data_IF_032010816877
#
_entry.id   IF_032010816877
#
_cell.length_a   1.000
_cell.length_b   1.000
_cell.length_c   1.000
_cell.angle_alpha   90.00
_cell.angle_beta   90.00
_cell.angle_gamma   90.00
#
_symmetry.space_group_name_H-M   'P 1'
#
loop_
_entity.id
_entity.type
_entity.pdbx_description
1 polymer ?
#
# COMPACT_ATOMS: atom_id res chain seq x y z
N UNK A 1 39.39 2.13 -8.69
CA UNK A 1 38.44 2.02 -7.66
C UNK A 1 37.69 3.24 -8.08
N UNK A 2 37.35 3.41 -8.58
CA UNK A 2 36.12 4.77 -8.20
C UNK A 2 34.37 3.84 -8.02
N UNK A 3 34.04 4.00 -7.00
CA UNK A 3 32.79 3.47 -7.12
C UNK A 3 32.15 4.52 -6.92
N UNK A 4 31.29 4.84 -8.22
CA UNK A 4 30.11 5.71 -8.49
C UNK A 4 29.23 4.68 -7.85
N UNK A 5 28.58 5.78 -6.53
CA UNK A 5 26.92 5.79 -6.10
C UNK A 5 25.87 6.52 -7.19
N UNK A 6 26.32 6.47 -8.55
CA UNK A 6 25.39 6.37 -9.00
C UNK A 6 24.05 5.56 -8.62
N UNK A 7 23.03 6.01 -8.08
CA UNK A 7 22.03 5.19 -8.08
C UNK A 7 21.07 4.66 -9.47
N UNK A 8 21.52 3.68 -9.59
CA UNK A 8 20.66 3.21 -10.99
C UNK A 8 19.25 3.85 -11.22
N UNK A 9 19.23 4.10 -12.20
CA UNK A 9 17.56 4.71 -12.43
C UNK A 9 16.84 3.34 -11.98
N UNK A 10 15.35 4.29 -10.82
CA UNK A 10 14.96 2.76 -10.68
C UNK A 10 14.03 1.95 -11.87
N UNK A 11 14.39 0.72 -11.82
CA UNK A 11 13.55 0.25 -12.77
C UNK A 11 11.86 0.37 -12.90
N UNK A 12 11.25 0.34 -13.94
CA UNK A 12 9.90 0.74 -14.22
C UNK A 12 8.80 0.21 -13.02
N UNK A 13 7.97 0.90 -12.14
CA UNK A 13 7.66 0.65 -10.80
C UNK A 13 6.59 -0.70 -11.35
N UNK A 14 7.26 -2.19 -10.11
CA UNK A 14 6.49 -3.66 -10.45
C UNK A 14 5.16 -3.36 -10.03
N UNK A 15 4.52 -4.40 -10.39
CA UNK A 15 3.24 -4.69 -9.83
C UNK A 15 3.53 -4.76 -8.23
N UNK A 16 4.47 -5.35 -7.63
CA UNK A 16 4.69 -4.96 -6.25
C UNK A 16 4.68 -3.67 -5.61
N UNK A 17 5.30 -3.24 -6.59
CA UNK A 17 5.53 -1.76 -5.65
C UNK A 17 4.10 -1.21 -5.98
N UNK A 18 3.49 -1.01 -6.98
CA UNK A 18 2.02 -0.52 -7.29
C UNK A 18 1.02 -0.81 -5.21
N UNK A 19 1.19 -2.44 -5.68
CA UNK A 19 0.53 -2.82 -4.78
C UNK A 19 0.77 -2.57 -3.08
N UNK A 20 2.62 -2.26 -2.62
CA UNK A 20 2.62 -1.77 -1.30
C UNK A 20 2.59 -0.28 -1.61
N UNK A 21 1.97 0.80 -2.61
CA UNK A 21 1.91 1.76 -2.57
C UNK A 21 0.34 1.80 -2.34
N UNK A 22 -0.19 1.23 -2.68
CA UNK A 22 -1.89 1.10 -2.42
C UNK A 22 -2.39 0.65 -0.66
N UNK A 23 -1.87 -0.26 -0.22
CA UNK A 23 -1.71 -0.23 1.17
C UNK A 23 -2.08 1.08 2.05
N UNK A 24 -0.63 2.14 2.07
CA UNK A 24 -0.89 3.72 2.72
C UNK A 24 -1.61 4.62 2.25
N UNK A 25 -2.21 4.30 1.16
CA UNK A 25 -3.48 5.37 0.14
C UNK A 25 -4.84 4.97 0.72
N UNK A 26 -5.11 3.31 0.94
CA UNK A 26 -6.11 2.56 1.58
C UNK A 26 -6.28 2.99 2.93
N UNK A 27 -5.23 2.70 3.54
CA UNK A 27 -5.34 3.21 4.60
C UNK A 27 -5.87 4.53 4.96
N UNK A 28 -5.10 5.65 4.36
CA UNK A 28 -5.53 7.40 4.70
C UNK A 28 -7.10 7.48 3.89
N UNK A 29 -7.20 6.87 2.43
CA UNK A 29 -8.17 7.20 2.03
C UNK A 29 -9.56 6.97 2.97
N UNK A 30 -9.46 5.55 3.40
CA UNK A 30 -10.45 5.18 3.76
C UNK A 30 -10.61 5.08 5.58
N UNK A 31 -9.53 6.16 6.26
CA UNK A 31 -9.91 7.12 7.41
C UNK A 31 -10.06 8.42 7.24
N UNK A 32 -9.66 9.11 6.25
CA UNK A 32 -10.54 10.35 5.95
C UNK A 32 -11.87 10.41 5.54
N UNK A 33 -12.51 9.21 4.69
CA UNK A 33 -13.71 8.91 4.76
C UNK A 33 -14.54 8.18 5.75
N UNK A 34 -14.13 7.76 6.74
CA UNK A 34 -14.81 7.47 7.67
C UNK A 34 -14.50 7.98 8.85
N UNK A 35 -13.65 8.96 9.05
CA UNK A 35 -13.74 9.83 9.82
C UNK A 35 -14.70 11.00 9.64
N UNK A 36 -14.98 11.33 8.14
CA UNK A 36 -15.87 12.23 7.59
C UNK A 36 -17.55 11.83 7.77
N UNK A 37 -17.66 10.79 8.10
CA UNK A 37 -19.14 9.84 8.06
C UNK A 37 -18.79 9.13 9.22
N UNK A 38 -18.70 8.87 10.40
CA UNK A 38 -18.95 8.33 11.59
C UNK A 38 -18.48 8.89 12.80
N UNK A 39 -17.98 10.27 12.64
CA UNK A 39 -17.43 11.47 13.97
C UNK A 39 -16.75 10.02 14.74
N UNK A 40 -15.72 9.27 15.18
CA UNK A 40 -15.24 8.46 15.37
C UNK A 40 -14.14 7.56 15.02
N UNK A 41 -13.11 7.72 15.85
CA UNK A 41 -11.80 7.79 15.83
C UNK A 41 -12.06 5.78 15.82
N UNK A 42 -12.44 4.97 16.69
CA UNK A 42 -12.08 3.87 16.44
C UNK A 42 -13.26 3.15 15.25
N UNK A 43 -13.84 4.12 14.63
CA UNK A 43 -14.77 3.30 13.61
C UNK A 43 -13.99 3.56 11.94
N UNK A 44 -13.22 4.88 12.25
CA UNK A 44 -12.30 5.68 11.32
C UNK A 44 -11.15 4.70 10.82
N UNK A 45 -10.70 4.40 12.05
CA UNK A 45 -9.54 3.51 12.06
C UNK A 45 -9.75 1.85 11.35
N UNK A 46 -10.59 1.27 12.34
CA UNK A 46 -11.16 0.12 11.61
C UNK A 46 -11.23 -0.12 10.64
N UNK A 47 -12.03 0.95 9.67
CA UNK A 47 -12.68 0.81 8.06
C UNK A 47 -11.12 0.95 7.49
N UNK A 48 -10.03 2.25 7.82
CA UNK A 48 -8.90 1.78 7.43
C UNK A 48 -8.58 1.02 7.27
N UNK A 49 -8.02 0.45 8.56
CA UNK A 49 -7.51 -1.03 8.09
C UNK A 49 -7.78 -2.46 7.44
N UNK A 50 -9.21 -2.09 7.42
CA UNK A 50 -10.37 -3.15 7.06
C UNK A 50 -9.38 -2.70 5.27
N UNK A 51 -9.94 -1.84 5.03
CA UNK A 51 -9.43 -1.25 3.52
C UNK A 51 -8.28 -1.46 3.08
N UNK A 52 -7.07 -1.18 3.67
CA UNK A 52 -5.71 -1.51 3.71
C UNK A 52 -5.36 -2.40 3.76
N UNK A 53 -6.41 -3.50 4.12
CA UNK A 53 -5.69 -5.26 4.23
C UNK A 53 -6.10 -6.07 2.73
N UNK A 54 -7.23 -5.28 2.09
CA UNK A 54 -7.29 -5.40 0.67
C UNK A 54 -6.23 -5.83 0.02
N UNK A 55 -5.17 -4.81 -0.79
CA UNK A 55 -4.42 -5.26 -1.59
C UNK A 55 -3.14 -6.03 -0.38
N UNK A 56 -3.10 -6.31 0.55
CA UNK A 56 -2.44 -7.32 1.17
C UNK A 56 -2.83 -8.68 0.94
N UNK A 57 -3.78 -8.64 1.11
CA UNK A 57 -4.71 -10.39 0.99
C UNK A 57 -4.61 -10.67 -0.93
N UNK A 58 -4.89 -9.50 -1.50
CA UNK A 58 -4.63 -9.74 -3.14
C UNK A 58 -3.48 -9.60 -3.24
N UNK A 59 -2.08 -9.31 -3.00
CA UNK A 59 -0.72 -10.05 -2.69
C UNK A 59 -0.47 -11.07 -2.51
N UNK A 60 -1.00 -11.50 -1.53
CA UNK A 60 -0.55 -12.73 -0.81
C UNK A 60 -1.05 -13.62 -1.42
N UNK A 61 -2.25 -13.61 -1.51
CA UNK A 61 -3.35 -15.20 -2.04
C UNK A 61 -3.45 -15.24 -3.12
N UNK A 62 -3.97 -13.91 -4.19
CA UNK A 62 -4.74 -13.98 -5.43
C UNK A 62 -3.58 -13.69 -6.39
N UNK A 63 -2.53 -13.17 -6.04
CA UNK A 63 -1.66 -12.49 -6.94
C UNK A 63 -0.19 -12.48 -6.02
N UNK A 64 0.40 -13.06 -5.76
CA UNK A 64 1.59 -13.43 -5.58
C UNK A 64 2.66 -13.42 -6.06
N UNK A 65 4.02 -12.40 -5.33
CA UNK A 65 5.01 -11.95 -6.01
C UNK A 65 5.62 -13.23 -6.09
N UNK A 66 5.83 -13.51 -7.53
CA UNK A 66 6.76 -14.70 -8.05
C UNK A 66 8.40 -14.36 -8.03
N UNK A 67 8.82 -15.21 -8.11
CA UNK A 67 10.24 -15.24 -7.37
C UNK A 67 10.76 -15.29 -9.14
N UNK A 68 11.55 -14.16 -9.41
CA UNK A 68 12.28 -14.20 -10.80
C UNK A 68 13.89 -14.70 -10.67
#
# INVERSE_FOLDING_TARGET
MSGSTALDAPDAPERADLQLALVPLFFAGGYAVAALAFDGWTTAVATAALAASLPVVDGLFVHPPHDR
#
